data_IF_976923721176
#
_entry.id   IF_976923721176
#
_cell.length_a   1.000
_cell.length_b   1.000
_cell.length_c   1.000
_cell.angle_alpha   90.00
_cell.angle_beta   90.00
_cell.angle_gamma   90.00
#
_symmetry.space_group_name_H-M   'P 1'
#
loop_
_entity.id
_entity.type
_entity.pdbx_description
1 polymer ?
#
# COMPACT_ATOMS: atom_id res chain seq x y z
N UNK A 1 5.96 13.79 1.15
CA UNK A 1 6.76 14.83 1.73
C UNK A 1 8.11 14.32 1.31
N UNK A 2 8.96 14.39 0.11
CA UNK A 2 10.16 14.04 -0.48
C UNK A 2 11.51 14.89 0.66
N UNK A 3 12.00 13.97 1.72
CA UNK A 3 12.72 14.33 2.60
C UNK A 3 13.85 15.85 2.04
N UNK A 4 13.81 17.04 2.97
CA UNK A 4 14.11 18.04 2.22
C UNK A 4 15.96 17.51 2.34
N UNK A 5 16.34 18.25 1.15
CA UNK A 5 17.88 17.84 0.98
C UNK A 5 18.63 19.61 1.42
N UNK A 6 19.56 19.71 1.86
CA UNK A 6 20.16 20.71 2.87
C UNK A 6 20.74 21.49 1.48
N UNK A 7 20.45 22.45 0.93
CA UNK A 7 21.31 23.16 -0.07
C UNK A 7 22.74 23.58 0.15
N UNK A 8 23.61 22.95 0.64
CA UNK A 8 25.48 22.95 1.01
C UNK A 8 25.79 22.14 0.08
N UNK A 9 25.98 22.31 -1.03
CA UNK A 9 26.77 22.41 -1.94
C UNK A 9 26.61 22.59 -3.71
N UNK A 10 26.01 23.51 -4.30
CA UNK A 10 25.89 23.88 -5.35
C UNK A 10 25.59 25.46 -5.38
N UNK A 11 26.75 26.26 -6.03
CA UNK A 11 26.66 27.70 -6.62
C UNK A 11 25.75 27.71 -7.34
N UNK A 12 25.07 29.25 -7.13
CA UNK A 12 24.30 29.96 -7.68
C UNK A 12 24.48 30.19 -8.92
N UNK A 13 24.41 29.35 -10.26
CA UNK A 13 24.88 30.10 -11.46
C UNK A 13 23.55 30.45 -12.10
N UNK A 14 23.35 31.80 -12.93
CA UNK A 14 22.13 32.04 -13.54
C UNK A 14 22.17 31.43 -15.27
N UNK A 15 20.76 30.87 -15.18
CA UNK A 15 20.48 30.19 -16.67
C UNK A 15 20.57 30.72 -17.84
N UNK A 16 21.34 30.58 -18.29
CA UNK A 16 21.30 31.14 -19.79
C UNK A 16 21.22 29.43 -20.76
N UNK A 17 20.03 29.77 -21.68
CA UNK A 17 19.60 28.88 -22.28
C UNK A 17 20.85 29.09 -24.07
N UNK A 18 21.66 28.18 -23.84
CA UNK A 18 22.46 28.02 -25.09
C UNK A 18 22.44 26.37 -25.19
N UNK A 19 22.05 25.63 -26.07
CA UNK A 19 21.84 24.31 -26.84
C UNK A 19 23.01 24.14 -27.22
N UNK A 20 24.57 24.04 -26.87
CA UNK A 20 25.25 23.75 -27.62
C UNK A 20 26.18 22.37 -27.73
N UNK A 21 25.46 21.51 -28.04
CA UNK A 21 26.37 20.46 -28.57
C UNK A 21 27.10 19.49 -27.13
N UNK A 22 26.70 20.21 -25.93
CA UNK A 22 27.48 19.79 -25.06
C UNK A 22 27.14 18.96 -24.04
N UNK A 23 27.09 17.85 -23.20
CA UNK A 23 26.81 17.46 -22.49
C UNK A 23 26.76 18.40 -21.18
N UNK A 24 25.28 18.20 -20.85
CA UNK A 24 25.01 18.98 -20.16
C UNK A 24 25.53 18.55 -18.23
N UNK A 25 26.20 19.70 -17.38
CA UNK A 25 26.47 18.88 -16.08
C UNK A 25 25.65 18.30 -14.96
N UNK A 26 26.14 17.44 -14.01
CA UNK A 26 25.67 17.08 -12.94
C UNK A 26 24.76 18.10 -12.43
N UNK A 27 25.20 19.21 -12.26
CA UNK A 27 23.80 20.26 -11.86
C UNK A 27 22.62 20.71 -12.99
N UNK A 28 23.19 20.87 -13.69
CA UNK A 28 21.75 20.66 -14.36
C UNK A 28 21.01 19.84 -15.21
N UNK A 29 21.61 18.68 -15.12
CA UNK A 29 20.90 17.52 -15.16
C UNK A 29 20.15 17.33 -13.70
N UNK A 30 20.05 17.79 -12.37
CA UNK A 30 20.03 17.66 -11.33
C UNK A 30 18.61 18.83 -11.46
N UNK A 31 18.83 19.60 -11.92
CA UNK A 31 17.67 20.98 -11.70
C UNK A 31 16.72 20.80 -12.69
N UNK A 32 17.12 19.89 -13.41
CA UNK A 32 15.90 19.28 -14.68
C UNK A 32 14.99 18.53 -13.90
N UNK A 33 15.92 17.79 -13.16
CA UNK A 33 14.59 16.40 -13.08
C UNK A 33 14.50 16.90 -11.66
N UNK A 34 14.45 18.25 -10.54
CA UNK A 34 13.78 18.63 -9.76
C UNK A 34 12.54 18.95 -10.51
N UNK A 35 13.02 20.00 -11.53
CA UNK A 35 11.80 20.60 -12.49
C UNK A 35 11.00 19.76 -13.23
N UNK A 36 11.24 18.32 -13.02
CA UNK A 36 10.18 17.63 -13.65
C UNK A 36 9.11 16.49 -12.52
N UNK A 37 10.15 16.69 -11.55
CA UNK A 37 9.11 15.99 -9.97
C UNK A 37 8.09 17.10 -9.81
N UNK A 38 8.65 18.74 -9.39
CA UNK A 38 7.56 19.34 -9.46
C UNK A 38 6.22 19.65 -10.14
N UNK A 39 6.42 19.25 -11.88
CA UNK A 39 5.54 18.83 -12.59
C UNK A 39 4.89 17.59 -12.51
N UNK A 40 5.30 16.70 -12.54
CA UNK A 40 4.81 15.36 -12.37
C UNK A 40 5.28 14.70 -13.84
N UNK A 41 6.04 15.37 -14.24
CA UNK A 41 6.25 14.84 -15.92
C UNK A 41 7.04 13.55 -15.39
N UNK A 42 6.66 12.59 -15.18
CA UNK A 42 7.64 11.53 -15.36
C UNK A 42 8.24 10.62 -16.22
N UNK A 43 8.18 11.02 -16.94
CA UNK A 43 8.61 10.51 -18.44
C UNK A 43 9.91 11.60 -18.21
N UNK A 44 9.81 12.55 -18.39
CA UNK A 44 11.49 13.69 -18.57
C UNK A 44 12.25 13.21 -17.21
N UNK A 45 11.08 13.55 -15.67
CA UNK A 45 11.95 12.90 -14.39
C UNK A 45 12.84 11.69 -14.88
N UNK A 46 11.98 10.45 -15.39
CA UNK A 46 12.77 9.21 -15.89
C UNK A 46 14.38 9.19 -16.92
N UNK A 47 14.21 10.19 -17.95
CA UNK A 47 14.97 10.44 -18.88
C UNK A 47 16.60 11.31 -18.24
N UNK A 48 15.90 12.10 -17.23
CA UNK A 48 17.25 12.63 -16.22
C UNK A 48 17.68 11.96 -15.27
N UNK A 49 16.60 10.72 -14.88
CA UNK A 49 17.77 10.08 -13.56
C UNK A 49 18.26 9.44 -14.49
N UNK A 50 18.19 8.67 -15.59
CA UNK A 50 19.28 7.92 -16.25
C UNK A 50 20.33 8.62 -16.61
N UNK A 51 20.36 9.97 -17.04
CA UNK A 51 21.31 10.70 -17.53
C UNK A 51 22.27 10.73 -16.51
N UNK A 52 21.70 11.29 -14.94
CA UNK A 52 22.54 11.63 -14.24
C UNK A 52 23.34 10.36 -13.60
N UNK A 53 22.71 9.05 -13.98
CA UNK A 53 23.05 7.28 -13.82
C UNK A 53 24.52 7.41 -14.31
N UNK A 54 24.51 8.10 -15.81
CA UNK A 54 25.70 8.28 -16.73
C UNK A 54 26.79 8.97 -16.50
N UNK A 55 26.38 10.36 -15.81
CA UNK A 55 27.11 11.41 -15.59
C UNK A 55 28.08 11.17 -14.37
N UNK A 56 27.18 10.66 -13.40
CA UNK A 56 27.88 10.20 -11.84
C UNK A 56 27.99 8.98 -11.56
N UNK A 57 28.44 7.99 -11.94
CA UNK A 57 28.01 6.53 -11.68
C UNK A 57 28.56 6.21 -10.35
N UNK A 58 28.95 6.79 -9.92
CA UNK A 58 29.75 6.09 -8.37
C UNK A 58 29.13 7.12 -7.21
N UNK A 59 27.72 7.93 -7.67
CA UNK A 59 26.88 8.86 -6.90
C UNK A 59 25.87 7.67 -6.45
N UNK A 60 26.01 7.30 -5.17
CA UNK A 60 24.70 6.87 -4.31
C UNK A 60 23.51 7.31 -4.31
N UNK A 61 23.35 8.91 -4.64
CA UNK A 61 22.01 9.58 -5.04
C UNK A 61 21.72 9.34 -5.78
N UNK A 62 22.73 9.62 -7.18
CA UNK A 62 22.27 8.94 -8.60
C UNK A 62 21.64 8.16 -8.93
N UNK A 63 22.12 6.81 -8.19
CA UNK A 63 21.03 5.68 -8.40
C UNK A 63 20.23 5.36 -7.58
N UNK A 64 19.81 5.74 -6.59
CA UNK A 64 18.66 5.24 -5.25
C UNK A 64 17.79 6.75 -5.88
N UNK A 65 17.90 8.04 -6.39
CA UNK A 65 16.82 9.03 -7.05
C UNK A 65 16.65 7.79 -8.51
N UNK A 66 17.10 7.53 -9.37
CA UNK A 66 16.68 6.97 -10.26
C UNK A 66 16.10 5.41 -10.15
N UNK A 67 16.69 4.38 -9.07
CA UNK A 67 15.28 3.53 -8.46
C UNK A 67 14.29 4.01 -8.02
N UNK A 68 14.14 5.07 -7.34
CA UNK A 68 12.63 5.66 -6.84
C UNK A 68 11.75 6.44 -8.04
N UNK A 69 12.26 6.63 -9.10
CA UNK A 69 11.63 6.79 -10.18
C UNK A 69 10.96 5.33 -10.70
N UNK A 70 11.97 4.36 -10.95
CA UNK A 70 11.49 2.79 -11.53
C UNK A 70 9.93 2.54 -10.93
N UNK A 71 10.94 2.99 -8.83
CA UNK A 71 9.56 2.46 -8.52
C UNK A 71 8.25 3.24 -8.70
N UNK A 72 8.49 4.26 -8.64
CA UNK A 72 7.25 5.25 -8.76
C UNK A 72 6.00 4.56 -10.22
N UNK A 73 7.01 4.61 -11.28
CA UNK A 73 6.48 3.89 -12.45
C UNK A 73 6.17 2.41 -12.28
N UNK A 74 6.56 1.41 -11.50
CA UNK A 74 6.35 0.29 -10.83
C UNK A 74 7.33 -0.74 -12.33
N UNK A 75 8.08 -0.47 -12.29
CA UNK A 75 9.47 -0.86 -12.94
C UNK A 75 10.41 -2.04 -11.93
N UNK A 76 9.65 -2.52 -11.08
CA UNK A 76 10.30 -3.46 -10.04
C UNK A 76 12.16 -4.58 -10.53
N UNK A 77 12.13 -4.90 -11.95
CA UNK A 77 13.09 -5.12 -12.30
C UNK A 77 14.52 -3.81 -12.26
N UNK A 78 14.20 -2.66 -13.22
CA UNK A 78 14.85 -1.51 -12.85
C UNK A 78 15.28 -1.31 -11.34
N UNK A 79 13.92 -1.14 -11.01
CA UNK A 79 13.97 -0.83 -9.55
C UNK A 79 15.11 -1.59 -8.51
N UNK A 80 15.17 -2.40 -8.56
CA UNK A 80 16.02 -4.00 -8.01
C UNK A 80 16.82 -3.22 -8.62
N UNK A 81 17.41 -3.14 -10.11
CA UNK A 81 18.58 -3.05 -9.92
C UNK A 81 19.61 -2.12 -10.24
N UNK A 82 18.82 -0.75 -9.65
CA UNK A 82 18.98 0.43 -9.67
C UNK A 82 19.65 0.64 -8.17
N UNK A 83 18.71 -0.48 -7.34
CA UNK A 83 19.10 -0.64 -5.70
C UNK A 83 19.87 -0.95 -5.51
N UNK A 84 20.22 -1.89 -6.38
CA UNK A 84 21.95 -2.87 -5.88
C UNK A 84 23.18 -2.04 -6.40
N UNK A 85 23.25 -1.27 -7.37
CA UNK A 85 23.98 -0.16 -7.70
C UNK A 85 24.10 0.76 -6.23
N UNK A 86 22.74 1.28 -5.48
CA UNK A 86 23.33 2.42 -5.08
C UNK A 86 23.83 1.84 -3.62
N UNK A 87 22.79 0.27 -3.38
CA UNK A 87 23.31 -0.22 -1.79
C UNK A 87 24.62 -0.55 -2.39
N UNK A 88 25.53 -0.78 -3.02
CA UNK A 88 26.79 -0.94 -3.36
C UNK A 88 27.90 0.53 -3.22
N UNK A 89 27.34 1.40 -3.40
CA UNK A 89 28.11 2.76 -3.07
C UNK A 89 27.58 3.74 -1.72
N UNK A 90 26.83 3.15 -1.02
CA UNK A 90 26.22 3.33 0.70
C UNK A 90 27.51 3.61 1.52
N UNK A 91 27.50 4.92 1.91
CA UNK A 91 28.79 4.94 2.66
C UNK A 91 28.54 5.38 4.24
N UNK A 92 28.92 5.71 5.00
CA UNK A 92 28.89 6.12 5.66
C UNK A 92 28.59 7.39 5.94
N UNK A 93 28.94 8.44 5.09
CA UNK A 93 28.92 9.91 4.97
C UNK A 93 27.16 9.98 4.42
N UNK A 94 26.97 9.04 3.75
CA UNK A 94 25.78 8.76 2.89
C UNK A 94 24.64 8.72 4.07
N UNK A 95 24.86 7.56 5.05
CA UNK A 95 24.15 6.85 6.08
C UNK A 95 23.35 8.52 7.11
N UNK A 96 24.65 9.00 7.05
CA UNK A 96 24.35 10.66 8.13
C UNK A 96 23.22 11.00 7.42
N UNK A 97 22.51 10.91 6.18
CA UNK A 97 21.83 11.82 5.54
C UNK A 97 20.10 11.00 5.80
N UNK A 98 20.37 9.65 6.24
CA UNK A 98 19.30 8.88 6.51
C UNK A 98 18.69 7.89 7.41
N UNK A 99 19.74 8.79 8.72
CA UNK A 99 19.81 8.54 9.96
C UNK A 99 20.41 7.05 10.20
N UNK A 100 21.13 6.67 9.67
CA UNK A 100 21.93 5.14 9.67
C UNK A 100 21.50 3.86 9.24
N UNK A 101 19.47 4.67 8.77
CA UNK A 101 19.28 3.65 7.65
C UNK A 101 19.82 3.08 6.30
N UNK A 102 19.56 2.28 5.42
CA UNK A 102 20.18 2.21 4.53
C UNK A 102 18.47 1.79 3.87
N UNK A 103 18.25 3.27 2.64
CA UNK A 103 16.96 3.67 2.27
C UNK A 103 17.17 2.19 0.54
N UNK A 104 17.93 2.37 -0.16
CA UNK A 104 18.10 1.31 -1.29
C UNK A 104 18.05 -0.01 -0.75
N UNK A 105 18.54 -0.31 0.32
CA UNK A 105 18.00 -1.84 1.01
C UNK A 105 16.76 -1.86 1.09
N UNK A 106 16.12 -0.84 1.96
CA UNK A 106 14.30 -1.11 2.20
C UNK A 106 13.81 -1.37 0.68
N UNK A 107 14.37 0.05 -0.52
CA UNK A 107 13.24 -0.49 -1.64
C UNK A 107 14.55 -1.51 -2.30
N UNK A 108 14.93 -1.82 -2.55
CA UNK A 108 15.49 -3.34 -3.25
C UNK A 108 14.43 -4.36 -2.28
N UNK A 109 14.04 -4.37 -1.08
CA UNK A 109 13.43 -5.42 -0.78
C UNK A 109 11.86 -5.23 -1.16
N UNK A 110 11.79 -4.04 -1.25
CA UNK A 110 10.10 -4.14 -1.62
C UNK A 110 10.53 -4.45 -3.67
N UNK A 111 11.38 -4.52 -4.06
CA UNK A 111 11.47 -4.75 -5.87
C UNK A 111 11.40 -6.55 -5.54
N UNK A 112 12.57 -6.76 -4.87
CA UNK A 112 12.85 -7.96 -5.16
C UNK A 112 11.19 -9.19 -4.34
N UNK A 113 10.58 -8.58 -3.71
CA UNK A 113 9.35 -8.99 -2.93
C UNK A 113 8.84 -9.19 -4.28
N UNK A 114 7.92 -8.18 -4.78
CA UNK A 114 7.40 -7.68 -5.93
C UNK A 114 7.99 -8.97 -7.23
N UNK A 115 9.07 -9.04 -7.37
CA UNK A 115 9.63 -10.08 -8.45
C UNK A 115 9.72 -11.44 -8.02
N UNK A 116 9.07 -11.58 -7.06
CA UNK A 116 8.87 -12.86 -5.95
C UNK A 116 10.48 -13.51 -5.83
N UNK A 117 11.73 -12.32 -5.92
CA UNK A 117 13.13 -13.07 -5.69
C UNK A 117 12.97 -12.74 -3.81
N UNK A 118 13.00 -14.11 -3.70
CA UNK A 118 12.88 -13.79 -2.15
C UNK A 118 14.07 -13.92 -1.45
N UNK A 119 15.11 -14.22 -1.86
CA UNK A 119 16.56 -14.44 -1.21
C UNK A 119 16.79 -12.89 -1.80
N UNK A 120 16.67 -12.23 -2.54
CA UNK A 120 17.23 -10.78 -2.40
C UNK A 120 16.56 -10.33 -1.75
N UNK A 121 15.28 -10.07 -1.68
CA UNK A 121 14.52 -9.83 -0.38
C UNK A 121 14.78 -9.60 0.83
N UNK A 122 15.33 -11.03 1.22
CA UNK A 122 15.69 -11.51 2.70
C UNK A 122 16.90 -10.95 2.49
N UNK A 123 18.47 -10.79 1.48
CA UNK A 123 19.08 -9.79 1.84
C UNK A 123 19.26 -8.52 2.63
N UNK A 124 17.90 -8.11 1.43
CA UNK A 124 18.05 -5.91 1.17
C UNK A 124 17.59 -6.09 3.02
N UNK A 125 16.45 -7.38 3.19
CA UNK A 125 15.42 -6.54 4.86
C UNK A 125 16.82 -6.68 5.67
N UNK A 126 17.36 -7.95 5.99
CA UNK A 126 18.56 -8.19 6.37
C UNK A 126 19.70 -7.13 6.78
N UNK A 127 19.79 -6.33 5.82
CA UNK A 127 20.99 -5.42 5.49
C UNK A 127 20.07 -4.33 6.05
N UNK A 128 18.73 -3.88 5.75
CA UNK A 128 18.15 -2.70 6.51
C UNK A 128 17.73 -2.84 7.86
N UNK A 129 18.26 -3.82 8.82
CA UNK A 129 17.90 -4.34 10.32
C UNK A 129 16.83 -4.84 10.83
N UNK A 130 16.12 -5.75 9.40
CA UNK A 130 15.42 -6.78 9.72
C UNK A 130 15.71 -8.32 10.41
N UNK A 131 16.13 -8.88 11.69
CA UNK A 131 16.42 -10.11 12.19
C UNK A 131 16.12 -11.02 12.04
N UNK A 132 14.63 -11.07 11.95
CA UNK A 132 13.71 -11.69 12.47
C UNK A 132 12.90 -12.10 10.70
N UNK A 133 13.74 -13.00 10.35
CA UNK A 133 13.53 -13.35 8.73
C UNK A 133 13.34 -14.81 8.79
N UNK A 134 12.40 -15.86 7.96
CA UNK A 134 12.80 -17.34 8.07
C UNK A 134 14.01 -17.70 7.17
N UNK A 135 14.37 -18.49 7.26
CA UNK A 135 15.40 -19.47 6.91
C UNK A 135 15.11 -19.73 5.43
N UNK A 136 13.55 -20.03 5.26
CA UNK A 136 13.44 -20.69 3.92
C UNK A 136 13.57 -19.73 2.76
N UNK A 137 13.46 -20.83 1.77
CA UNK A 137 14.18 -19.88 0.07
C UNK A 137 12.73 -19.62 -0.44
N UNK A 138 11.58 -20.18 -0.10
CA UNK A 138 10.33 -19.32 -0.76
C UNK A 138 9.63 -17.66 -0.01
N UNK A 139 8.56 -17.44 0.03
CA UNK A 139 7.99 -16.39 0.19
C UNK A 139 8.12 -16.41 1.34
N UNK A 140 8.81 -15.30 1.94
CA UNK A 140 8.79 -14.78 3.49
C UNK A 140 7.38 -14.56 3.88
N UNK A 141 6.73 -15.08 5.05
CA UNK A 141 5.73 -15.91 5.95
C UNK A 141 5.86 -15.54 7.50
N UNK A 142 6.57 -14.16 7.85
CA UNK A 142 6.57 -13.80 9.17
C UNK A 142 5.15 -13.16 9.62
N UNK A 143 4.85 -13.29 10.92
CA UNK A 143 3.28 -12.48 11.31
C UNK A 143 4.13 -11.14 11.73
N UNK A 144 3.88 -10.36 10.99
CA UNK A 144 4.13 -8.78 11.54
C UNK A 144 3.02 -8.06 11.63
N UNK A 145 1.85 -8.55 12.31
CA UNK A 145 0.47 -8.38 12.79
C UNK A 145 -0.74 -7.76 11.70
N UNK A 146 -1.23 -6.94 12.57
CA UNK A 146 -2.25 -6.54 11.03
C UNK A 146 -2.17 -4.88 10.80
N UNK A 147 -2.32 -4.07 9.56
CA UNK A 147 -1.91 -2.80 9.33
C UNK A 147 -3.07 -2.30 8.86
N UNK A 148 -3.34 -1.35 8.39
CA UNK A 148 -4.88 -0.44 7.61
C UNK A 148 -3.67 -0.28 6.55
N UNK A 149 -4.07 -0.53 4.81
CA UNK A 149 -3.64 -0.42 3.73
C UNK A 149 -4.75 -0.12 3.14
N UNK A 150 -4.26 1.56 1.90
CA UNK A 150 -5.04 2.14 1.18
C UNK A 150 -4.84 1.17 -0.22
N UNK A 151 -6.08 0.91 -0.66
CA UNK A 151 -6.57 -0.03 -2.31
C UNK A 151 -5.84 1.10 -3.39
N UNK A 152 -5.86 1.07 -4.03
CA UNK A 152 -5.34 2.12 -5.18
C UNK A 152 -5.18 3.34 -5.02
N UNK A 153 -3.92 3.53 -4.32
CA UNK A 153 -3.84 4.91 -3.86
C UNK A 153 -3.50 6.06 -4.65
N UNK A 154 -3.48 5.78 -6.18
CA UNK A 154 -3.16 6.59 -7.25
C UNK A 154 -4.13 7.25 -7.88
N UNK A 155 -5.72 5.95 -7.89
CA UNK A 155 -7.25 6.47 -7.66
C UNK A 155 -7.66 7.81 -6.93
N UNK A 156 -8.75 8.65 -7.45
CA UNK A 156 -9.05 9.72 -6.84
C UNK A 156 -10.25 8.76 -5.76
N UNK A 157 -10.16 8.93 -4.75
CA UNK A 157 -11.72 8.70 -4.34
C UNK A 157 -12.75 9.18 -5.26
N UNK A 158 -13.96 8.17 -5.68
CA UNK A 158 -14.86 8.66 -6.03
C UNK A 158 -16.39 8.65 -5.12
N UNK A 159 -15.76 9.08 -3.75
CA UNK A 159 -16.71 8.67 -2.78
C UNK A 159 -16.77 10.61 -2.26
N UNK A 160 -16.12 11.05 -2.74
CA UNK A 160 -15.97 12.84 -3.26
C UNK A 160 -17.04 13.56 -3.78
N UNK A 161 -17.33 12.76 -4.97
CA UNK A 161 -17.76 13.28 -6.08
C UNK A 161 -19.70 13.09 -6.33
N UNK A 162 -20.00 11.85 -5.87
CA UNK A 162 -21.35 11.38 -6.03
C UNK A 162 -21.94 10.23 -4.79
N UNK A 163 -22.42 10.57 -3.95
CA UNK A 163 -22.62 9.76 -2.88
C UNK A 163 -24.28 8.94 -3.54
N UNK A 164 -24.35 7.48 -3.57
CA UNK A 164 -23.72 6.50 -2.90
C UNK A 164 -22.77 6.11 -3.18
N UNK A 165 -21.90 5.94 -4.62
CA UNK A 165 -21.14 4.94 -5.07
C UNK A 165 -19.46 5.52 -4.06
N UNK A 166 -19.42 4.24 -3.31
CA UNK A 166 -17.94 4.49 -3.08
C UNK A 166 -16.93 4.29 -3.92
N UNK A 167 -15.76 4.58 -3.94
CA UNK A 167 -14.71 5.11 -4.42
C UNK A 167 -13.91 3.85 -4.65
N UNK A 168 -13.28 3.11 -5.80
CA UNK A 168 -11.93 2.55 -5.61
C UNK A 168 -10.45 2.60 -4.78
N UNK A 169 -10.92 3.74 -3.87
CA UNK A 169 -9.81 3.81 -3.12
C UNK A 169 -10.45 3.53 -1.63
N UNK A 170 -9.82 2.68 -1.61
CA UNK A 170 -10.61 2.47 0.39
C UNK A 170 -9.65 1.38 1.09
N UNK A 171 -9.11 2.21 2.28
CA UNK A 171 -8.48 1.85 3.50
C UNK A 171 -8.99 0.19 3.94
N UNK A 172 -8.34 -0.94 4.00
CA UNK A 172 -8.63 -2.18 4.18
C UNK A 172 -7.55 -2.41 5.45
N UNK A 173 -8.07 -3.26 6.24
CA UNK A 173 -7.10 -4.65 7.32
C UNK A 173 -6.30 -5.78 6.58
N UNK A 174 -5.71 -5.49 6.47
CA UNK A 174 -4.57 -6.85 5.98
C UNK A 174 -3.49 -7.37 7.14
N UNK A 175 -3.18 -8.51 7.27
CA UNK A 175 -2.32 -9.54 7.76
C UNK A 175 -0.81 -8.86 6.97
N UNK A 176 0.26 -8.97 7.69
CA UNK A 176 1.50 -8.49 7.18
C UNK A 176 2.28 -9.41 7.35
N UNK A 177 3.12 -9.91 6.24
CA UNK A 177 3.75 -11.49 6.31
C UNK A 177 5.23 -11.38 5.68
N UNK A 178 5.35 -9.67 5.19
CA UNK A 178 6.59 -9.75 5.11
C UNK A 178 7.08 -7.76 5.54
N UNK A 179 7.60 -7.25 5.39
CA UNK A 179 8.18 -5.93 5.14
C UNK A 179 7.68 -5.14 4.29
N UNK A 180 7.48 -5.64 3.21
CA UNK A 180 6.33 -4.97 2.05
C UNK A 180 5.62 -6.04 2.02
N UNK A 181 5.02 -6.90 2.05
CA UNK A 181 3.70 -7.87 1.34
C UNK A 181 2.76 -8.32 2.62
N UNK A 182 1.16 -8.26 2.37
CA UNK A 182 0.30 -8.61 3.41
C UNK A 182 -0.87 -9.65 2.59
N UNK A 183 -1.76 -10.20 3.39
CA UNK A 183 -3.01 -10.88 2.90
C UNK A 183 -3.84 -9.39 3.36
N UNK A 184 -4.92 -9.15 2.28
CA UNK A 184 -6.05 -8.67 3.19
C UNK A 184 -6.91 -9.55 3.70
N UNK A 185 -7.21 -9.01 4.74
CA UNK A 185 -8.05 -9.59 6.17
C UNK A 185 -9.74 -9.28 5.95
N UNK A 186 -10.02 -7.90 5.27
CA UNK A 186 -11.39 -7.45 5.36
C UNK A 186 -11.63 -8.18 3.86
N UNK A 187 -13.09 -7.93 4.07
CA UNK A 187 -13.69 -7.96 2.86
C UNK A 187 -14.11 -6.80 1.93
N UNK A 188 -13.43 -6.53 0.87
CA UNK A 188 -13.08 -5.35 0.16
C UNK A 188 -14.67 -5.10 -0.63
N UNK A 189 -14.56 -3.52 -1.26
CA UNK A 189 -15.63 -3.03 -2.02
C UNK A 189 -15.37 -3.80 -3.00
N UNK A 190 -16.16 -4.50 -4.36
CA UNK A 190 -16.11 -4.78 -5.29
C UNK A 190 -15.47 -4.02 -6.12
N UNK A 191 -16.06 -2.59 -6.14
CA UNK A 191 -15.18 -1.40 -7.26
C UNK A 191 -13.72 -1.43 -6.74
N UNK A 192 -13.15 -2.00 -5.72
CA UNK A 192 -11.59 -1.34 -5.44
C UNK A 192 -10.74 -2.61 -6.08
N UNK A 193 -11.65 -3.52 -6.96
CA UNK A 193 -11.58 -5.07 -7.62
C UNK A 193 -9.95 -5.78 -7.29
N UNK A 194 -10.55 -5.41 -5.74
CA UNK A 194 -9.69 -6.41 -4.38
C UNK A 194 -10.46 -7.71 -4.03
N UNK A 195 -9.95 -8.58 -3.47
CA UNK A 195 -10.38 -10.06 -2.90
C UNK A 195 -10.39 -9.85 -1.28
N UNK A 196 -11.08 -10.82 -0.55
CA UNK A 196 -10.49 -11.30 0.88
C UNK A 196 -9.73 -12.02 0.00
N UNK A 197 -8.49 -12.24 0.77
CA UNK A 197 -7.01 -13.07 0.72
C UNK A 197 -6.23 -12.77 -0.21
N UNK A 198 -6.61 -11.56 -1.24
CA UNK A 198 -5.40 -11.07 -2.06
C UNK A 198 -4.36 -10.75 -1.05
N UNK A 199 -2.97 -10.89 -2.01
CA UNK A 199 -1.55 -11.06 -1.79
C UNK A 199 -1.63 -9.67 -2.46
N UNK A 200 -1.60 -8.41 -1.73
CA UNK A 200 -0.56 -7.02 -2.30
C UNK A 200 0.95 -7.26 -1.80
N UNK A 201 1.20 -5.72 -2.51
CA UNK A 201 2.69 -5.42 -1.95
C UNK A 201 2.07 -3.89 -1.37
N UNK A 202 3.16 -4.01 -0.39
CA UNK A 202 2.84 -2.09 0.22
C UNK A 202 4.30 -1.52 0.58
N UNK A 203 3.85 -0.46 0.29
CA UNK A 203 5.19 0.75 0.82
C UNK A 203 5.05 0.56 2.58
N UNK A 204 6.19 0.94 3.19
CA UNK A 204 6.52 0.98 4.34
C UNK A 204 6.08 2.68 5.35
N UNK A 205 5.60 3.43 4.34
CA UNK A 205 5.71 4.59 4.26
C UNK A 205 4.63 5.31 4.97
N UNK A 206 4.31 5.48 6.43
CA UNK A 206 3.25 6.09 6.56
C UNK A 206 2.06 7.19 5.90
N UNK A 207 1.20 7.04 5.30
CA UNK A 207 0.15 7.92 4.98
C UNK A 207 -1.40 7.87 5.78
N UNK A 208 -1.16 7.88 6.59
CA UNK A 208 -2.49 8.52 7.48
C UNK A 208 -2.43 7.68 8.89
N UNK A 209 -3.32 7.51 9.62
CA UNK A 209 -3.40 6.67 10.87
C UNK A 209 -5.19 6.53 10.97
N UNK A 210 -5.06 4.98 11.39
CA UNK A 210 -6.24 4.67 12.03
C UNK A 210 -6.32 4.13 13.63
N UNK A 211 -7.27 3.91 13.53
CA UNK A 211 -7.11 3.07 15.50
C UNK A 211 -7.40 1.78 15.30
N UNK A 212 -6.97 0.90 15.96
CA UNK A 212 -6.82 -0.59 16.32
C UNK A 212 -6.91 -0.73 17.62
N UNK A 213 -8.11 -0.79 18.12
CA UNK A 213 -8.20 -0.42 19.53
C UNK A 213 -7.74 0.79 20.60
N UNK A 214 -7.20 0.73 21.47
CA UNK A 214 -6.71 1.87 21.63
C UNK A 214 -5.08 2.74 21.36
N UNK A 215 -5.05 2.10 20.01
CA UNK A 215 -3.70 2.48 19.59
C UNK A 215 -4.04 3.19 17.93
N UNK A 216 -3.49 3.96 17.88
CA UNK A 216 -3.53 4.30 16.61
C UNK A 216 -2.06 3.93 15.60
N UNK A 217 -2.49 3.10 14.57
CA UNK A 217 -1.49 2.70 13.52
C UNK A 217 -1.37 3.30 12.08
N UNK A 218 -0.29 3.24 11.64
CA UNK A 218 -0.12 3.60 10.51
C UNK A 218 -0.70 2.81 9.24
N UNK A 219 -1.39 3.94 8.17
CA UNK A 219 -1.81 3.76 7.17
C UNK A 219 -0.99 3.33 6.22
N UNK A 220 -1.07 2.47 5.36
CA UNK A 220 0.22 2.39 3.95
C UNK A 220 -0.77 2.25 2.87
N UNK A 221 0.31 2.17 1.55
CA UNK A 221 -0.59 2.24 0.72
C UNK A 221 0.13 0.92 -0.73
N UNK A 222 -1.01 0.65 -1.31
CA UNK A 222 -0.61 -0.34 -1.69
C UNK A 222 -0.10 0.00 -2.94
N UNK A 223 1.20 -1.11 -3.68
CA UNK A 223 1.89 -0.80 -4.73
C UNK A 223 1.50 -1.30 -5.96
N UNK A 224 1.36 -2.93 -5.47
CA UNK A 224 0.84 -3.98 -6.54
C UNK A 224 -0.22 -4.93 -5.73
N UNK A 225 -1.05 -5.58 -6.59
CA UNK A 225 -1.71 -6.57 -6.42
C UNK A 225 -0.51 -8.06 -6.74
N UNK A 226 -0.18 -8.73 -6.13
CA UNK A 226 0.60 -10.02 -6.24
C UNK A 226 -0.36 -11.05 -6.61
N UNK A 227 -0.78 -11.62 -5.97
CA UNK A 227 -1.55 -12.72 -5.60
C UNK A 227 -3.40 -12.26 -5.41
N UNK A 228 -4.19 -12.97 -6.76
CA UNK A 228 -5.39 -13.05 -6.95
C UNK A 228 -5.84 -14.06 -5.77
N UNK A 229 -6.77 -14.19 -4.73
CA UNK A 229 -7.15 -15.19 -3.74
C UNK A 229 -8.34 -15.73 -5.02
N UNK A 230 -9.39 -14.94 -5.72
CA UNK A 230 -10.15 -15.77 -6.66
C UNK A 230 -11.51 -15.53 -5.25
N UNK A 231 -11.49 -15.45 -4.44
CA UNK A 231 -12.32 -15.82 -3.39
C UNK A 231 -13.87 -14.88 -3.59
N UNK A 232 -15.15 -15.38 -4.18
CA UNK A 232 -16.09 -15.20 -4.47
C UNK A 232 -16.46 -14.03 -3.20
N UNK A 233 -17.04 -12.72 -3.77
CA UNK A 233 -17.41 -11.93 -3.13
C UNK A 233 -19.01 -11.83 -2.76
N UNK A 234 -19.77 -11.85 -1.21
CA UNK A 234 -21.21 -12.01 -1.70
C UNK A 234 -21.62 -10.84 -0.30
N UNK A 235 -23.09 -9.80 -0.90
CA UNK A 235 -23.36 -9.02 0.32
C UNK A 235 -24.49 -9.97 0.87
N UNK A 236 -24.74 -9.43 2.03
CA UNK A 236 -25.54 -9.86 2.61
C UNK A 236 -26.85 -8.70 3.27
N UNK A 237 -27.84 -8.64 3.25
CA UNK A 237 -28.77 -7.31 3.66
C UNK A 237 -29.44 -8.21 4.89
N UNK A 238 -29.02 -7.95 6.31
CA UNK A 238 -29.69 -8.35 7.44
C UNK A 238 -30.79 -7.62 8.12
N UNK A 239 -31.83 -7.95 8.82
CA UNK A 239 -32.70 -7.32 9.34
C UNK A 239 -32.92 -7.94 10.79
N UNK A 240 -32.81 -7.17 11.57
CA UNK A 240 -33.52 -7.76 13.27
C UNK A 240 -31.98 -8.29 13.88
N UNK A 241 -30.74 -8.43 13.22
CA UNK A 241 -29.62 -8.45 14.03
C UNK A 241 -28.94 -7.69 14.82
N UNK A 242 -28.11 -7.25 15.47
CA UNK A 242 -27.47 -6.80 16.56
C UNK A 242 -25.94 -6.87 16.41
N UNK A 243 -25.14 -5.96 16.85
CA UNK A 243 -23.81 -5.69 16.65
C UNK A 243 -23.29 -7.35 17.53
N UNK A 244 -23.95 -7.80 18.63
CA UNK A 244 -23.63 -8.96 19.09
C UNK A 244 -23.58 -10.18 17.93
N UNK A 245 -25.09 -9.99 17.75
CA UNK A 245 -24.73 -11.27 16.68
C UNK A 245 -23.76 -10.71 15.43
N UNK A 246 -23.49 -10.16 15.08
CA UNK A 246 -22.40 -9.76 14.11
C UNK A 246 -21.23 -9.99 14.73
N UNK A 247 -20.55 -9.62 15.27
CA UNK A 247 -19.78 -10.63 16.32
C UNK A 247 -19.41 -12.21 16.26
N UNK A 248 -20.47 -12.65 16.63
CA UNK A 248 -21.15 -14.46 16.71
C UNK A 248 -20.32 -14.56 15.23
N UNK A 249 -21.16 -14.00 14.29
CA UNK A 249 -20.84 -14.29 12.92
C UNK A 249 -19.63 -14.28 11.88
N UNK A 250 -18.83 -13.34 12.69
CA UNK A 250 -17.26 -12.89 12.71
C UNK A 250 -16.55 -13.69 13.01
N UNK A 251 -16.85 -14.36 14.28
CA UNK A 251 -16.13 -15.32 14.83
C UNK A 251 -16.37 -16.81 14.06
N UNK A 252 -17.43 -16.98 13.60
CA UNK A 252 -17.59 -18.51 13.42
C UNK A 252 -17.13 -17.89 11.33
N UNK A 253 -17.25 -17.43 11.07
CA UNK A 253 -16.41 -17.08 9.94
C UNK A 253 -14.70 -17.21 9.62
N UNK A 254 -14.38 -16.26 10.12
CA UNK A 254 -12.92 -16.40 10.75
C UNK A 254 -12.35 -17.93 11.51
N UNK A 255 -13.00 -18.60 12.07
CA UNK A 255 -12.48 -20.17 12.12
C UNK A 255 -12.46 -20.80 11.36
N UNK A 256 -13.55 -20.57 9.98
CA UNK A 256 -13.49 -21.47 8.77
C UNK A 256 -12.71 -20.34 7.67
N UNK A 257 -12.21 -19.59 7.82
CA UNK A 257 -11.31 -19.04 6.56
C UNK A 257 -12.14 -18.17 5.57
N UNK A 258 -13.09 -17.91 6.66
CA UNK A 258 -14.55 -17.01 5.30
C UNK A 258 -14.03 -15.65 5.85
N UNK A 259 -14.30 -14.28 4.94
CA UNK A 259 -14.47 -12.98 5.37
C UNK A 259 -15.77 -12.77 5.49
N UNK A 260 -15.84 -11.55 6.79
CA UNK A 260 -17.20 -10.86 7.25
C UNK A 260 -16.76 -9.60 7.76
N UNK A 261 -17.38 -8.77 6.70
CA UNK A 261 -17.31 -7.66 7.28
C UNK A 261 -18.32 -6.82 7.21
N UNK A 262 -18.45 -5.89 7.96
CA UNK A 262 -20.12 -4.84 8.24
C UNK A 262 -19.56 -3.72 7.48
N UNK A 263 -20.08 -3.54 6.11
CA UNK A 263 -20.48 -2.94 4.98
C UNK A 263 -21.38 -1.57 5.46
N UNK A 264 -22.31 -1.79 6.13
CA UNK A 264 -22.98 -0.40 7.09
C UNK A 264 -22.13 0.31 7.73
N UNK A 265 -21.12 0.23 7.97
CA UNK A 265 -20.33 0.39 9.30
C UNK A 265 -18.83 1.30 8.57
N UNK A 266 -18.77 1.65 7.06
CA UNK A 266 -17.70 1.76 6.27
C UNK A 266 -18.48 3.24 6.07
N UNK A 267 -17.03 3.81 7.19
CA UNK A 267 -16.83 5.28 7.05
C UNK A 267 -16.16 6.07 5.47
N UNK A 268 -17.11 6.72 5.23
CA UNK A 268 -16.99 7.86 3.83
C UNK A 268 -16.26 9.04 4.06
N UNK A 269 -14.97 9.25 3.95
CA UNK A 269 -13.60 10.15 4.17
C UNK A 269 -13.52 10.98 3.43
N UNK A 270 -13.38 12.26 3.47
CA UNK A 270 -12.67 12.93 2.18
C UNK A 270 -10.81 12.66 2.35
N UNK A 271 -10.39 13.20 1.21
CA UNK A 271 -9.08 12.96 1.17
C UNK A 271 -8.12 13.22 2.17
N UNK A 272 -8.45 14.35 2.86
CA UNK A 272 -7.85 15.24 4.04
C UNK A 272 -7.57 14.28 5.35
N UNK A 273 -9.08 13.73 5.89
CA UNK A 273 -9.02 13.02 6.70
C UNK A 273 -8.76 11.28 6.10
N UNK A 274 -8.87 11.13 5.37
CA UNK A 274 -7.97 9.92 4.65
C UNK A 274 -6.59 9.41 4.82
N UNK A 275 -5.79 10.87 4.51
CA UNK A 275 -4.70 10.97 4.47
C UNK A 275 -3.98 11.36 6.19
N UNK A 276 -4.82 11.90 6.42
CA UNK A 276 -4.37 12.21 7.97
C UNK A 276 -5.22 11.31 9.17
N UNK A 277 -5.33 11.68 10.07
CA UNK A 277 -6.46 11.60 11.28
C UNK A 277 -7.68 11.65 11.38
N UNK A 278 -8.26 10.30 11.48
CA UNK A 278 -10.17 10.05 11.14
C UNK A 278 -10.61 11.36 11.90
N UNK A 279 -10.17 11.38 12.88
CA UNK A 279 -10.44 12.61 14.37
C UNK A 279 -10.10 13.97 13.96
N UNK A 280 -8.91 14.62 13.15
CA UNK A 280 -8.98 15.82 12.40
C UNK A 280 -9.93 16.61 11.83
N UNK A 281 -10.32 17.25 12.40
CA UNK A 281 -11.37 18.34 11.79
C UNK A 281 -12.99 18.21 11.86
N UNK A 282 -13.68 17.39 11.17
CA UNK A 282 -14.83 17.04 10.76
C UNK A 282 -15.34 15.91 10.64
N UNK A 283 -16.49 15.79 11.05
CA UNK A 283 -17.28 14.25 11.16
C UNK A 283 -17.81 14.14 10.16
N UNK A 284 -17.94 13.00 9.04
CA UNK A 284 -18.81 12.43 8.24
C UNK A 284 -19.92 11.91 8.71
N UNK A 285 -21.08 12.28 8.02
CA UNK A 285 -22.29 11.07 8.86
C UNK A 285 -22.35 9.80 8.06
N UNK A 286 -22.18 9.25 8.80
CA UNK A 286 -22.91 7.67 8.08
C UNK A 286 -24.31 7.61 7.65
N UNK A 287 -24.67 6.96 6.27
CA UNK A 287 -26.01 6.44 5.95
C UNK A 287 -26.46 6.09 7.21
N UNK A 288 -27.66 6.62 7.58
CA UNK A 288 -28.57 5.63 8.61
C UNK A 288 -29.09 4.91 7.68
N UNK A 289 -29.02 3.62 7.87
CA UNK A 289 -30.18 2.51 7.59
C UNK A 289 -30.51 1.56 8.31
N UNK A 290 -31.80 1.71 8.25
CA UNK A 290 -32.27 0.12 9.73
C UNK A 290 -31.77 -1.04 9.14
N UNK A 291 -30.63 -1.37 8.42
CA UNK A 291 -30.07 -2.99 7.75
C UNK A 291 -28.88 -2.65 7.85
N UNK A 292 -28.59 -3.66 8.57
CA UNK A 292 -27.18 -3.99 8.38
C UNK A 292 -26.41 -4.78 6.58
N UNK A 293 -25.63 -4.22 6.08
CA UNK A 293 -25.30 -4.90 5.31
C UNK A 293 -23.53 -5.56 5.39
N UNK A 294 -23.39 -6.68 5.34
CA UNK A 294 -22.36 -7.43 5.79
C UNK A 294 -21.57 -7.88 4.13
N UNK A 295 -20.57 -7.63 3.98
CA UNK A 295 -19.68 -8.31 3.02
C UNK A 295 -18.85 -9.30 3.69
N UNK A 296 -19.25 -10.89 2.67
CA UNK A 296 -19.15 -12.03 3.01
C UNK A 296 -17.83 -12.37 1.67
N UNK A 297 -17.02 -12.98 2.10
CA UNK A 297 -16.04 -13.35 1.30
C UNK A 297 -15.52 -15.26 1.28
N UNK A 298 -15.67 -16.05 0.21
CA UNK A 298 -15.63 -16.93 0.61
C UNK A 298 -16.50 -18.14 -0.86
N UNK A 299 -16.19 -19.70 -0.77
CA UNK A 299 -16.90 -20.23 -1.51
C UNK A 299 -18.19 -20.83 -1.15
N UNK A 300 -19.48 -20.85 -1.99
CA UNK A 300 -20.44 -20.87 -1.57
C UNK A 300 -20.90 -21.93 -0.69
N UNK A 301 -20.47 -23.22 -0.67
CA UNK A 301 -20.81 -24.24 0.73
C UNK A 301 -20.49 -23.48 1.91
N UNK A 302 -19.51 -23.56 2.09
CA UNK A 302 -18.44 -23.44 3.23
C UNK A 302 -19.34 -21.84 4.04
N UNK A 303 -19.89 -20.86 2.84
CA UNK A 303 -20.23 -20.23 3.01
C UNK A 303 -21.84 -20.00 3.46
N UNK A 304 -22.68 -20.92 2.70
CA UNK A 304 -24.02 -20.92 3.54
C UNK A 304 -24.11 -22.10 5.09
N UNK A 305 -22.88 -23.07 4.31
CA UNK A 305 -23.05 -24.10 6.18
C UNK A 305 -22.65 -23.13 7.45
N UNK A 306 -22.02 -21.97 7.08
CA UNK A 306 -21.60 -20.81 8.78
C UNK A 306 -23.26 -19.85 8.67
N UNK A 307 -23.58 -18.92 7.59
CA UNK A 307 -25.05 -18.77 7.46
C UNK A 307 -26.17 -19.67 8.26
N UNK A 308 -26.05 -20.53 7.92
CA UNK A 308 -27.40 -21.96 8.47
C UNK A 308 -26.93 -22.13 9.94
N UNK A 309 -25.98 -22.45 10.56
CA UNK A 309 -25.21 -22.11 11.61
C UNK A 309 -25.64 -20.91 12.38
N UNK A 310 -25.17 -19.76 12.15
CA UNK A 310 -25.32 -18.31 12.60
C UNK A 310 -26.71 -18.45 12.55
N UNK A 311 -27.86 -18.66 11.59
CA UNK A 311 -29.27 -18.23 11.76
C UNK A 311 -30.02 -18.91 12.54
N UNK A 312 -29.52 -20.36 12.62
CA UNK A 312 -29.87 -21.62 14.31
C UNK A 312 -29.61 -21.27 15.32
N UNK A 313 -28.51 -20.05 15.58
CA UNK A 313 -28.48 -19.61 16.37
C UNK A 313 -29.23 -18.18 17.23
N UNK A 314 -29.66 -17.73 15.77
CA UNK A 314 -30.72 -16.37 15.83
C UNK A 314 -32.05 -16.18 15.01
N UNK A 315 -32.44 -16.65 15.18
CA UNK A 315 -33.66 -16.99 14.62
C UNK A 315 -34.83 -15.79 14.40
N UNK A 316 -34.66 -14.91 14.75
CA UNK A 316 -35.11 -13.78 14.40
C UNK A 316 -34.48 -13.21 13.35
N UNK A 317 -33.35 -13.41 12.97
CA UNK A 317 -32.92 -12.64 11.44
C UNK A 317 -33.19 -13.10 10.20
N UNK A 318 -33.35 -11.97 9.70
CA UNK A 318 -34.10 -12.35 8.33
C UNK A 318 -32.99 -11.99 7.59
N UNK A 319 -31.91 -12.74 6.24
CA UNK A 319 -31.04 -12.42 5.75
C UNK A 319 -31.63 -12.80 4.04
N UNK A 320 -31.07 -11.81 3.22
CA UNK A 320 -31.38 -12.09 1.93
C UNK A 320 -29.73 -12.04 1.26
N UNK A 321 -29.11 -13.14 0.55
CA UNK A 321 -28.14 -13.05 0.19
C UNK A 321 -27.77 -12.80 -1.06
N UNK A 322 -26.64 -12.39 -1.75
CA UNK A 322 -26.38 -12.34 -3.31
C UNK A 322 -24.99 -12.26 -3.73
N UNK A 323 -24.50 -12.74 -4.42
CA UNK A 323 -23.39 -13.39 -5.23
C UNK A 323 -23.14 -11.87 -5.70
N UNK A 324 -22.08 -10.88 -5.41
CA UNK A 324 -21.53 -9.12 -6.25
C UNK A 324 -20.28 -9.64 -6.73
N UNK A 325 -19.21 -11.01 -6.58
CA UNK A 325 -18.33 -10.26 -7.12
C UNK A 325 -18.15 -12.12 -7.62
N UNK A 326 -18.13 -13.07 -8.64
CA UNK A 326 -17.92 -13.93 -8.77
C UNK A 326 -16.85 -14.63 -8.58
#
# INVERSE_FOLDING_TARGET
MFGGWSQKGFGSGRLADVNDGRARSPEQIWADWMAANTAEDLERAGACADEMTRAVPESFHAWYEAALHAKAVRDWTLCAARNKRALSLFTPVAAADFGGANPAAWNLGIAATALGDWTTARQAWSVYGFAELDQDSGPIDVNYGRAPIRLNPDRPSLALQQLPHFGDTEVVWCWRRSPAHAVIASVPLPESGHRFGDVILHDGQPKGTRRLGDREVSVLDELAKLQDSRAPTWQAVVTGATPGDFDVLGDLGGSRGLGVDDWSGIDVMCADCSHGSPDAGHRHQPAATNQMIIGLAGHEPGLRACLDEWLRTTPRIQLELRIVWP
#
